data_IF_705792994709
#
_entry.id   IF_705792994709
#
_cell.length_a   1.000
_cell.length_b   1.000
_cell.length_c   1.000
_cell.angle_alpha   90.00
_cell.angle_beta   90.00
_cell.angle_gamma   90.00
#
_symmetry.space_group_name_H-M   'P 1'
#
loop_
_entity.id
_entity.type
_entity.pdbx_description
1 polymer ?
#
# COMPACT_ATOMS: atom_id res chain seq x y z
N UNK A 1 -17.27 -14.60 30.44
CA UNK A 1 -17.00 -13.71 29.42
C UNK A 1 -16.95 -14.29 28.16
N UNK A 2 -17.72 -13.59 27.21
CA UNK A 2 -17.53 -14.02 25.91
C UNK A 2 -16.42 -13.45 25.36
N UNK A 3 -16.31 -13.43 23.71
CA UNK A 3 -14.85 -13.58 23.02
C UNK A 3 -14.49 -12.02 22.89
N UNK A 4 -16.22 -11.19 22.79
CA UNK A 4 -16.01 -9.93 22.39
C UNK A 4 -15.59 -9.04 23.83
N UNK A 5 -16.21 -9.24 24.84
CA UNK A 5 -16.09 -9.09 26.30
C UNK A 5 -14.30 -8.96 26.61
N UNK A 6 -13.64 -10.19 26.11
CA UNK A 6 -12.29 -10.11 26.84
C UNK A 6 -11.21 -9.02 25.64
N UNK A 7 -12.26 -9.30 24.60
CA UNK A 7 -11.31 -8.14 23.64
C UNK A 7 -11.36 -6.89 24.22
N UNK A 8 -12.47 -6.25 24.04
CA UNK A 8 -12.67 -4.84 24.94
C UNK A 8 -11.91 -4.54 26.29
N UNK A 9 -11.83 -5.29 26.59
CA UNK A 9 -10.93 -4.91 28.01
C UNK A 9 -9.57 -4.68 27.79
N UNK A 10 -9.04 -6.03 26.56
CA UNK A 10 -7.39 -6.05 26.46
C UNK A 10 -6.90 -5.38 25.23
N UNK A 11 -7.66 -5.33 24.07
CA UNK A 11 -7.44 -4.84 23.15
C UNK A 11 -7.81 -3.16 22.58
N UNK A 12 -6.85 -2.49 21.41
CA UNK A 12 -7.10 -1.03 21.28
C UNK A 12 -7.75 -1.14 19.57
N UNK A 13 -8.35 -1.60 19.25
CA UNK A 13 -8.38 -1.41 17.67
C UNK A 13 -8.29 -0.40 16.49
N UNK A 14 -7.66 -0.54 15.69
CA UNK A 14 -7.18 0.29 14.63
C UNK A 14 -8.59 1.53 14.47
N UNK A 15 -8.49 2.42 13.95
CA UNK A 15 -9.35 3.80 13.49
C UNK A 15 -11.20 3.23 14.33
N UNK A 16 -10.84 3.23 15.54
CA UNK A 16 -11.57 2.95 16.34
C UNK A 16 -11.70 3.77 17.64
N UNK A 17 -12.87 4.27 17.93
CA UNK A 17 -12.97 5.33 18.99
C UNK A 17 -13.66 3.91 19.98
N UNK A 18 -12.65 3.94 21.02
CA UNK A 18 -13.08 2.50 22.09
C UNK A 18 -14.09 3.11 23.14
N UNK A 19 -14.23 4.67 23.30
CA UNK A 19 -15.25 4.82 24.27
C UNK A 19 -16.71 4.52 23.84
N UNK A 20 -17.13 4.57 22.84
CA UNK A 20 -18.07 4.83 21.97
C UNK A 20 -18.62 3.92 20.56
N UNK A 21 -17.37 3.25 20.43
CA UNK A 21 -17.87 2.22 19.31
C UNK A 21 -18.38 0.70 20.07
N UNK A 22 -19.12 0.03 19.15
CA UNK A 22 -20.09 -0.67 19.13
C UNK A 22 -18.77 -2.30 19.73
N UNK A 23 -19.37 -2.74 19.65
CA UNK A 23 -18.37 -4.28 20.43
C UNK A 23 -18.41 -4.89 18.63
N UNK A 24 -17.48 -5.59 18.38
CA UNK A 24 -16.46 -5.93 17.69
C UNK A 24 -17.33 -7.73 17.53
N UNK A 25 -17.30 -7.51 16.38
CA UNK A 25 -17.99 -8.97 16.24
C UNK A 25 -16.63 -9.88 16.14
N UNK A 26 -17.13 -11.21 17.12
CA UNK A 26 -16.50 -12.27 17.96
C UNK A 26 -16.12 -13.52 16.75
N UNK A 27 -15.30 -13.17 16.16
CA UNK A 27 -14.72 -14.43 14.48
C UNK A 27 -14.20 -15.35 15.15
N UNK A 28 -14.48 -16.81 15.24
CA UNK A 28 -13.94 -17.77 15.34
C UNK A 28 -13.45 -19.04 14.75
N UNK A 29 -13.95 -18.70 13.36
CA UNK A 29 -13.52 -19.63 12.20
C UNK A 29 -13.71 -18.35 10.55
N UNK A 30 -12.91 -18.92 9.99
CA UNK A 30 -13.17 -18.95 8.57
C UNK A 30 -12.80 -20.02 7.74
N UNK A 31 -13.51 -20.09 6.30
CA UNK A 31 -13.32 -21.09 5.12
C UNK A 31 -13.90 -20.38 3.76
N UNK A 32 -12.88 -19.83 2.89
CA UNK A 32 -12.85 -19.34 1.28
C UNK A 32 -13.61 -18.11 1.87
N UNK A 33 -14.95 -17.59 1.26
CA UNK A 33 -15.45 -16.27 1.67
C UNK A 33 -15.66 -16.35 2.92
N UNK A 34 -16.55 -17.13 3.52
CA UNK A 34 -17.09 -16.87 4.86
C UNK A 34 -16.26 -16.91 6.04
N UNK A 35 -17.10 -16.53 6.97
CA UNK A 35 -16.75 -16.14 8.32
C UNK A 35 -17.77 -16.62 9.51
N UNK A 36 -17.75 -16.79 10.44
CA UNK A 36 -18.64 -17.12 11.47
C UNK A 36 -18.11 -16.79 13.21
N UNK A 37 -18.77 -16.30 13.64
CA UNK A 37 -18.96 -15.99 14.73
C UNK A 37 -19.30 -16.76 15.67
N UNK A 38 -19.42 -16.13 16.89
CA UNK A 38 -19.10 -16.96 18.74
C UNK A 38 -20.34 -17.86 18.67
N UNK A 39 -21.47 -17.62 17.84
CA UNK A 39 -22.54 -18.05 17.87
C UNK A 39 -23.10 -18.44 16.59
N UNK A 40 -22.14 -18.79 16.07
CA UNK A 40 -21.98 -19.30 14.73
C UNK A 40 -23.32 -18.55 13.39
N UNK A 41 -23.42 -17.60 13.19
CA UNK A 41 -23.47 -17.02 12.43
C UNK A 41 -23.11 -16.75 11.31
N UNK A 42 -23.30 -16.59 10.23
CA UNK A 42 -22.25 -16.55 9.10
C UNK A 42 -21.97 -15.32 8.46
N UNK A 43 -21.34 -14.67 7.94
CA UNK A 43 -20.91 -13.49 7.35
C UNK A 43 -20.07 -13.54 5.61
N UNK A 44 -20.09 -12.87 4.78
CA UNK A 44 -19.54 -12.85 3.44
C UNK A 44 -18.31 -12.12 3.79
N UNK A 45 -16.95 -12.67 3.80
CA UNK A 45 -15.92 -11.31 3.95
C UNK A 45 -15.53 -10.71 2.33
N UNK A 46 -16.54 -9.73 1.87
CA UNK A 46 -16.77 -9.21 0.45
C UNK A 46 -15.23 -8.75 0.32
N UNK A 47 -14.79 -7.99 1.50
CA UNK A 47 -13.27 -7.15 1.13
C UNK A 47 -11.98 -8.11 1.24
N UNK A 48 -12.09 -9.45 1.32
CA UNK A 48 -10.82 -10.40 1.52
C UNK A 48 -10.31 -10.35 2.91
N UNK A 49 -10.83 -9.71 3.62
CA UNK A 49 -9.69 -8.63 5.25
C UNK A 49 -9.20 -7.95 4.79
N UNK A 50 -9.58 -7.34 4.53
CA UNK A 50 -9.13 -5.63 3.73
C UNK A 50 -8.00 -5.96 2.98
N UNK A 51 -8.21 -6.54 1.78
CA UNK A 51 -7.77 -7.44 0.33
C UNK A 51 -6.28 -8.40 0.70
N UNK A 52 -5.90 -8.65 1.97
CA UNK A 52 -5.00 -9.44 2.50
C UNK A 52 -5.51 -11.15 2.59
N UNK A 53 -6.15 -11.78 1.81
CA UNK A 53 -6.89 -12.83 1.95
C UNK A 53 -7.26 -12.70 0.68
N UNK A 54 -6.28 -13.08 -0.67
CA UNK A 54 -7.17 -13.08 -1.82
C UNK A 54 -7.61 -15.03 -2.39
N UNK A 55 -6.42 -15.58 -1.48
CA UNK A 55 -7.39 -16.78 -1.70
C UNK A 55 -8.11 -17.47 -1.22
N UNK A 56 -9.26 -17.34 0.02
CA UNK A 56 -9.76 -17.46 0.81
C UNK A 56 -8.95 -17.71 2.29
N UNK A 57 -10.02 -18.02 3.32
CA UNK A 57 -9.60 -18.11 4.84
C UNK A 57 -9.56 -19.95 4.12
N UNK A 58 -8.20 -20.24 5.95
CA UNK A 58 -7.98 -21.61 5.93
C UNK A 58 -7.64 -22.60 4.71
N UNK A 59 -7.33 -21.78 3.74
CA UNK A 59 -6.13 -22.37 2.65
C UNK A 59 -5.41 -23.35 2.85
N UNK A 60 -6.10 -24.61 2.94
CA UNK A 60 -4.85 -25.81 3.27
C UNK A 60 -3.35 -26.11 2.57
N UNK A 61 -3.37 -25.76 0.91
CA UNK A 61 -2.11 -25.49 0.59
C UNK A 61 -0.94 -24.33 1.45
N UNK A 62 -1.66 -23.53 1.37
CA UNK A 62 -0.70 -21.92 2.25
C UNK A 62 -0.37 -22.52 3.83
N UNK A 63 -1.44 -23.32 4.41
CA UNK A 63 -1.48 -23.79 5.89
C UNK A 63 -0.33 -25.12 5.86
N UNK A 64 -0.18 -25.87 4.79
CA UNK A 64 0.85 -27.21 5.03
C UNK A 64 2.05 -26.48 4.69
N UNK A 65 2.32 -25.53 3.33
CA UNK A 65 3.88 -24.86 3.06
C UNK A 65 4.27 -23.76 4.42
N UNK A 66 3.19 -23.41 5.06
CA UNK A 66 3.93 -22.80 6.28
C UNK A 66 4.46 -23.79 7.72
N UNK A 67 3.15 -24.63 7.88
CA UNK A 67 3.82 -25.60 8.70
C UNK A 67 4.99 -26.18 8.63
N UNK A 68 5.14 -26.87 7.35
CA UNK A 68 6.84 -27.34 6.85
C UNK A 68 8.05 -26.24 6.51
N UNK A 69 7.36 -25.08 6.39
CA UNK A 69 8.90 -24.29 6.44
C UNK A 69 8.79 -23.76 8.16
N UNK A 70 7.88 -23.78 9.04
CA UNK A 70 8.27 -23.38 10.57
C UNK A 70 8.82 -24.71 11.20
N UNK A 71 8.95 -25.94 10.80
CA UNK A 71 9.91 -26.98 11.24
C UNK A 71 10.89 -26.88 10.73
N UNK A 72 11.17 -25.92 9.55
CA UNK A 72 12.22 -26.19 9.39
C UNK A 72 13.16 -25.38 9.51
N UNK A 73 12.89 -23.80 9.17
CA UNK A 73 13.27 -22.83 9.65
C UNK A 73 12.60 -21.66 9.84
N UNK A 74 11.75 -20.83 11.01
CA UNK A 74 10.97 -19.84 10.91
C UNK A 74 11.26 -18.65 10.83
N UNK A 75 12.54 -18.34 11.03
CA UNK A 75 13.43 -17.15 10.92
C UNK A 75 14.79 -17.18 10.63
N UNK A 76 15.32 -15.88 10.27
CA UNK A 76 16.78 -15.62 10.44
C UNK A 76 16.56 -14.31 10.03
N UNK A 77 17.48 -13.86 10.83
CA UNK A 77 17.76 -12.41 10.21
C UNK A 77 18.71 -12.03 9.02
N UNK A 78 17.92 -11.24 8.18
CA UNK A 78 18.15 -11.11 6.42
C UNK A 78 19.28 -9.94 6.52
N UNK A 79 19.63 -9.27 7.29
CA UNK A 79 20.86 -8.65 7.51
C UNK A 79 22.23 -9.50 7.57
N UNK A 80 22.87 -10.03 6.34
CA UNK A 80 24.11 -10.43 6.40
C UNK A 80 23.91 -12.38 6.15
N UNK A 81 22.49 -12.69 6.89
CA UNK A 81 21.75 -14.04 5.89
C UNK A 81 21.05 -13.99 4.60
N UNK A 82 20.70 -15.38 4.20
CA UNK A 82 19.76 -15.06 3.26
C UNK A 82 19.38 -16.97 3.58
N UNK A 83 17.61 -17.04 2.85
CA UNK A 83 17.40 -18.40 3.16
C UNK A 83 16.98 -18.72 1.80
N UNK A 84 16.22 -19.99 1.33
CA UNK A 84 15.63 -20.30 0.38
C UNK A 84 14.10 -19.52 0.03
N UNK A 85 13.62 -19.89 0.77
CA UNK A 85 11.82 -19.47 0.43
C UNK A 85 12.14 -17.95 0.03
N UNK A 86 12.81 -17.04 0.71
CA UNK A 86 13.11 -15.52 -0.02
C UNK A 86 14.05 -15.33 -1.15
N UNK A 87 14.53 -16.34 -1.83
CA UNK A 87 15.58 -16.31 -2.59
C UNK A 87 14.23 -16.75 -3.90
N UNK A 88 13.27 -18.40 -3.49
CA UNK A 88 12.54 -18.52 -4.33
C UNK A 88 11.12 -17.22 -4.94
N UNK A 89 11.09 -16.73 -3.41
CA UNK A 89 9.77 -15.72 -3.97
C UNK A 89 10.46 -14.39 -4.91
N UNK A 90 11.56 -14.12 -5.15
CA UNK A 90 11.99 -12.88 -5.39
C UNK A 90 11.92 -13.15 -6.82
N UNK A 91 12.85 -14.98 -6.97
CA UNK A 91 12.70 -15.43 -8.15
C UNK A 91 11.24 -15.38 -9.25
N UNK A 92 10.69 -15.52 -8.11
CA UNK A 92 9.03 -15.87 -8.91
C UNK A 92 8.38 -14.17 -9.06
N UNK A 93 8.76 -13.47 -8.33
CA UNK A 93 8.63 -12.28 -8.50
C UNK A 93 9.21 -10.97 -9.58
N UNK A 94 9.92 -11.64 -9.91
CA UNK A 94 11.34 -10.97 -11.16
C UNK A 94 10.48 -11.50 -12.14
N UNK A 95 9.73 -12.61 -12.53
CA UNK A 95 9.06 -12.63 -13.66
C UNK A 95 7.99 -12.28 -13.65
N UNK A 96 6.83 -11.54 -13.29
CA UNK A 96 5.74 -10.52 -13.16
C UNK A 96 6.24 -9.23 -13.44
N UNK A 97 7.22 -9.05 -12.36
CA UNK A 97 7.57 -7.70 -12.27
C UNK A 97 7.92 -6.87 -13.50
N UNK A 98 7.47 -5.23 -13.87
CA UNK A 98 8.30 -4.94 -15.00
C UNK A 98 9.73 -4.82 -15.30
N UNK A 99 9.86 -4.98 -16.44
CA UNK A 99 11.49 -5.47 -16.66
C UNK A 99 12.37 -4.49 -16.21
N UNK A 100 12.04 -3.12 -15.89
CA UNK A 100 12.58 -1.92 -15.47
C UNK A 100 12.96 -2.06 -13.84
N UNK A 101 12.30 -3.27 -13.07
CA UNK A 101 12.63 -3.98 -11.81
C UNK A 101 13.87 -4.83 -11.84
N UNK A 102 14.93 -4.74 -10.81
CA UNK A 102 16.31 -5.22 -10.27
C UNK A 102 16.10 -5.73 -9.22
N UNK A 103 15.58 -5.30 -8.20
CA UNK A 103 15.76 -5.75 -6.63
C UNK A 103 14.47 -5.67 -6.02
N UNK A 104 14.39 -6.69 -5.16
CA UNK A 104 13.05 -6.08 -3.93
C UNK A 104 13.91 -5.83 -2.84
N UNK A 105 13.19 -5.03 -1.76
CA UNK A 105 13.45 -4.86 -0.80
C UNK A 105 11.64 -5.60 0.44
N UNK A 106 12.25 -6.38 1.13
CA UNK A 106 11.28 -7.13 1.66
C UNK A 106 11.02 -6.18 2.87
N UNK A 107 9.60 -5.69 3.40
CA UNK A 107 8.89 -5.00 4.70
C UNK A 107 8.21 -5.40 5.15
N UNK A 108 7.26 -4.97 6.23
CA UNK A 108 6.54 -5.99 7.19
C UNK A 108 5.12 -5.86 6.69
N UNK A 109 4.91 -4.30 6.35
CA UNK A 109 3.61 -4.13 5.83
C UNK A 109 3.31 -3.31 4.82
N UNK A 110 2.30 -2.87 3.78
CA UNK A 110 1.87 -1.63 3.02
C UNK A 110 3.00 -0.32 3.06
N UNK A 111 2.26 0.21 4.44
CA UNK A 111 2.66 1.26 5.27
C UNK A 111 4.33 1.66 5.22
N UNK A 112 5.18 0.74 6.04
CA UNK A 112 6.42 0.80 6.02
C UNK A 112 7.17 0.31 4.89
N UNK A 113 6.72 -0.25 3.53
CA UNK A 113 6.93 -0.56 2.74
C UNK A 113 7.44 1.14 1.19
N UNK A 114 6.07 1.63 1.59
CA UNK A 114 5.91 2.90 1.31
C UNK A 114 6.97 4.22 1.84
N UNK A 115 6.96 3.48 3.23
CA UNK A 115 8.30 4.55 3.87
C UNK A 115 9.86 4.41 3.37
N UNK A 116 9.84 3.05 2.80
CA UNK A 116 10.86 2.88 2.31
C UNK A 116 11.57 3.09 1.19
N UNK A 117 10.21 3.59 -0.22
CA UNK A 117 10.77 3.87 -1.20
C UNK A 117 10.30 5.26 -1.54
N UNK A 118 9.56 6.24 -0.13
CA UNK A 118 10.06 7.33 -0.56
C UNK A 118 11.47 7.79 0.31
N UNK A 119 12.15 6.92 1.31
CA UNK A 119 13.47 7.13 1.59
C UNK A 119 14.30 6.83 0.47
N UNK A 120 14.16 5.43 -0.24
CA UNK A 120 15.00 5.23 -1.40
C UNK A 120 15.08 6.43 -2.17
N UNK A 121 13.86 7.24 -2.48
CA UNK A 121 13.94 8.15 -3.71
C UNK A 121 14.70 9.24 -3.09
N UNK A 122 14.18 9.86 -1.63
CA UNK A 122 15.39 10.90 -1.33
C UNK A 122 17.00 10.26 -1.94
N UNK A 123 17.29 9.26 -0.89
CA UNK A 123 18.68 9.18 -0.95
C UNK A 123 19.25 9.02 -2.16
N UNK A 124 18.50 8.30 -3.40
CA UNK A 124 19.42 8.35 -4.59
C UNK A 124 19.59 10.02 -5.18
N UNK A 125 18.42 10.95 -4.73
CA UNK A 125 19.11 12.25 -5.23
C UNK A 125 20.44 12.33 -3.95
N UNK A 126 19.89 12.39 -3.09
CA UNK A 126 21.27 12.91 -2.37
C UNK A 126 22.25 11.99 -2.51
N UNK A 127 22.37 10.84 -2.77
CA UNK A 127 23.92 10.24 -3.41
C UNK A 127 24.25 10.51 -4.50
N UNK A 128 23.83 10.92 -5.33
CA UNK A 128 23.95 12.27 -6.76
C UNK A 128 24.44 13.32 -6.36
N UNK A 129 24.64 13.84 -5.45
CA UNK A 129 24.70 15.39 -4.98
C UNK A 129 23.59 15.99 -5.52
N UNK A 130 22.47 15.60 -5.86
CA UNK A 130 21.03 16.22 -6.10
C UNK A 130 20.28 16.86 -5.16
N UNK A 131 19.99 17.79 -4.51
CA UNK A 131 18.62 18.41 -3.70
C UNK A 131 17.31 18.27 -4.24
N UNK A 132 17.00 17.27 -4.25
CA UNK A 132 15.52 16.96 -4.65
C UNK A 132 15.07 16.53 -2.90
N UNK A 133 14.09 16.93 -2.43
CA UNK A 133 13.44 16.64 -0.80
C UNK A 133 11.95 16.69 -0.88
N UNK A 134 11.01 16.72 -2.25
CA UNK A 134 9.47 16.68 -2.19
C UNK A 134 8.96 15.81 -3.26
N UNK A 135 8.20 15.39 -2.27
CA UNK A 135 6.84 14.06 -2.71
C UNK A 135 6.00 14.81 -3.24
N UNK A 136 5.70 13.82 -4.43
CA UNK A 136 4.31 14.57 -4.88
C UNK A 136 3.36 13.08 -4.93
N UNK A 137 2.35 13.69 -4.33
CA UNK A 137 0.94 12.38 -4.51
C UNK A 137 -0.15 12.71 -4.94
N UNK A 138 -0.81 12.50 -5.09
CA UNK A 138 -2.84 12.86 -5.51
C UNK A 138 -3.46 13.23 -4.25
N UNK A 139 -4.43 13.65 -4.28
CA UNK A 139 -5.32 14.29 -3.45
C UNK A 139 -5.98 12.89 -2.86
N UNK A 140 -6.25 12.99 -1.57
CA UNK A 140 -7.49 11.76 -1.21
C UNK A 140 -6.67 10.51 -1.13
N UNK A 141 -5.42 10.14 -1.32
CA UNK A 141 -4.38 8.74 -1.50
C UNK A 141 -4.44 8.34 -0.23
N UNK A 142 -4.41 6.99 -0.11
CA UNK A 142 -4.00 6.69 1.24
C UNK A 142 -3.00 5.31 0.96
N UNK A 143 -2.00 5.85 1.66
CA UNK A 143 -0.67 5.18 1.22
C UNK A 143 0.00 4.13 2.80
N UNK A 144 -0.40 4.68 3.89
CA UNK A 144 -0.52 4.52 5.23
C UNK A 144 -0.16 5.17 5.97
N UNK A 145 -0.24 4.66 7.66
CA UNK A 145 -0.35 5.01 8.76
C UNK A 145 0.97 5.58 9.22
N UNK A 146 2.71 5.30 8.90
CA UNK A 146 3.74 5.53 9.15
C UNK A 146 4.07 7.55 8.54
N UNK A 147 4.90 8.22 9.34
CA UNK A 147 5.19 9.35 9.16
C UNK A 147 5.55 9.78 7.89
N UNK A 148 5.94 9.01 7.23
CA UNK A 148 6.17 9.55 5.13
C UNK A 148 4.96 8.42 4.50
N UNK A 149 4.40 7.57 4.74
CA UNK A 149 2.87 7.64 4.10
C UNK A 149 2.02 7.91 4.45
N UNK A 150 1.82 8.50 6.13
CA UNK A 150 0.43 9.49 6.36
C UNK A 150 1.11 10.58 5.82
N UNK A 151 2.21 10.95 5.29
CA UNK A 151 2.35 12.74 5.34
C UNK A 151 1.99 12.47 3.29
N UNK A 152 2.23 11.68 2.38
CA UNK A 152 1.82 11.47 1.16
C UNK A 152 0.11 11.04 0.80
N UNK A 153 -0.38 10.54 2.18
CA UNK A 153 -1.76 10.43 1.74
C UNK A 153 -2.89 11.34 2.01
N UNK A 154 -3.92 11.74 2.12
CA UNK A 154 -4.50 12.68 1.46
C UNK A 154 -5.07 13.53 3.64
N UNK A 155 -4.80 14.59 3.61
CA UNK A 155 -5.31 15.07 4.86
C UNK A 155 -6.82 14.69 5.20
N UNK A 156 -7.05 14.46 6.22
CA UNK A 156 -8.16 13.71 6.72
C UNK A 156 -8.02 14.27 8.57
N UNK A 157 -9.65 13.79 9.08
CA UNK A 157 -9.64 13.48 10.66
C UNK A 157 -8.45 13.17 11.43
N UNK A 158 -8.00 11.48 10.50
CA UNK A 158 -6.53 11.06 11.46
C UNK A 158 -5.51 11.76 11.07
N UNK A 159 -4.80 12.13 10.17
CA UNK A 159 -3.86 12.83 9.97
C UNK A 159 -3.76 14.32 10.36
N UNK A 160 -4.54 14.86 10.95
CA UNK A 160 -4.49 16.58 11.29
C UNK A 160 -3.50 17.11 12.11
N UNK A 161 -3.40 15.63 13.39
CA UNK A 161 -2.67 16.01 14.59
C UNK A 161 -1.17 16.29 14.33
N UNK A 162 -0.91 15.51 13.13
CA UNK A 162 0.55 15.11 12.95
C UNK A 162 0.85 15.89 11.84
N UNK A 163 0.12 17.38 11.52
CA UNK A 163 0.43 17.86 10.25
C UNK A 163 1.84 18.63 10.09
N UNK A 164 2.52 18.98 11.62
CA UNK A 164 3.63 19.65 11.84
C UNK A 164 4.87 18.90 11.56
N UNK A 165 4.78 17.57 11.59
CA UNK A 165 5.46 16.24 11.48
C UNK A 165 5.98 16.03 10.10
N UNK A 166 5.06 16.47 9.15
CA UNK A 166 5.05 15.62 7.93
C UNK A 166 6.13 16.17 6.95
N UNK A 167 6.97 15.43 6.15
CA UNK A 167 7.90 15.77 5.19
C UNK A 167 7.11 17.00 4.32
N UNK A 168 8.28 17.46 3.36
CA UNK A 168 7.12 17.84 2.33
C UNK A 168 6.45 17.21 1.00
N UNK A 169 5.38 17.17 1.32
CA UNK A 169 4.42 16.43 -0.04
C UNK A 169 3.66 17.68 -0.18
N UNK A 170 3.67 17.58 -2.03
CA UNK A 170 2.41 18.94 -2.36
C UNK A 170 1.55 17.62 -3.40
N UNK A 171 0.23 18.09 -2.86
CA UNK A 171 -1.16 16.98 -3.65
C UNK A 171 -1.43 17.48 -5.35
N UNK A 172 -1.48 16.84 -6.09
CA UNK A 172 -2.50 17.16 -7.13
C UNK A 172 -3.60 16.45 -7.39
N UNK A 173 -4.43 16.82 -8.06
CA UNK A 173 -5.72 16.15 -8.34
C UNK A 173 -5.88 15.24 -8.91
N UNK A 174 -6.56 13.88 -8.59
CA UNK A 174 -6.76 13.00 -9.48
C UNK A 174 -7.17 13.18 -11.07
N UNK A 175 -6.44 12.45 -12.33
CA UNK A 175 -6.79 12.69 -13.49
C UNK A 175 -8.44 12.11 -13.73
N UNK A 176 -9.13 12.06 -13.11
CA UNK A 176 -10.82 11.27 -13.35
C UNK A 176 -10.88 11.99 -14.70
N UNK A 177 -11.96 11.16 -14.84
CA UNK A 177 -12.30 11.57 -16.57
C UNK A 177 -12.96 12.45 -16.91
N UNK A 178 -12.49 13.25 -18.05
CA UNK A 178 -12.77 14.70 -17.90
C UNK A 178 -12.08 16.00 -17.33
N UNK A 179 -11.68 15.69 -16.68
CA UNK A 179 -10.61 16.66 -15.96
C UNK A 179 -9.33 16.47 -15.82
N UNK A 180 -8.51 15.68 -16.49
CA UNK A 180 -7.30 15.28 -16.78
C UNK A 180 -6.11 15.87 -16.69
N UNK A 181 -6.71 17.46 -17.88
CA UNK A 181 -5.47 18.06 -18.10
C UNK A 181 -5.55 19.31 -16.99
N UNK A 182 -6.39 19.23 -15.60
CA UNK A 182 -5.93 20.07 -14.57
C UNK A 182 -4.72 19.30 -13.29
N UNK A 183 -4.99 17.95 -13.58
CA UNK A 183 -3.72 17.30 -13.21
C UNK A 183 -2.49 16.74 -13.62
N UNK A 184 -2.69 17.21 -15.05
CA UNK A 184 -1.40 17.33 -15.84
C UNK A 184 -0.64 18.85 -15.55
N UNK A 185 -1.48 20.18 -15.76
CA UNK A 185 -0.98 20.92 -15.48
C UNK A 185 -0.42 21.64 -13.85
N UNK A 186 -0.78 20.85 -13.17
CA UNK A 186 -0.62 20.77 -11.36
C UNK A 186 0.43 20.19 -11.52
N UNK A 187 0.84 19.03 -11.95
CA UNK A 187 1.67 18.16 -11.87
C UNK A 187 2.81 19.07 -12.26
N UNK A 188 2.90 19.60 -13.94
CA UNK A 188 3.89 20.39 -14.38
C UNK A 188 3.97 21.59 -13.64
N UNK A 189 3.43 21.93 -12.78
CA UNK A 189 3.55 23.43 -12.42
C UNK A 189 4.46 23.04 -10.97
N UNK A 190 4.33 21.99 -10.22
CA UNK A 190 4.89 21.49 -8.60
C UNK A 190 6.11 21.50 -9.27
N UNK A 191 6.36 20.36 -10.62
CA UNK A 191 7.65 19.98 -10.73
C UNK A 191 9.00 21.08 -11.25
N UNK A 192 7.94 22.69 -11.59
CA UNK A 192 8.61 23.62 -12.23
C UNK A 192 9.11 24.45 -10.90
N UNK A 193 8.55 24.47 -9.56
CA UNK A 193 8.60 25.48 -8.99
C UNK A 193 8.96 24.35 -7.54
N UNK A 194 9.49 23.65 -7.86
CA UNK A 194 9.49 22.43 -6.67
C UNK A 194 10.75 21.79 -6.45
N UNK A 195 11.50 20.98 -5.51
CA UNK A 195 13.01 20.07 -5.89
C UNK A 195 12.23 18.54 -5.87
N UNK A 196 11.47 18.28 -6.66
CA UNK A 196 10.97 16.92 -7.31
C UNK A 196 11.38 15.85 -6.73
N UNK A 197 11.36 14.93 -6.09
CA UNK A 197 12.36 13.62 -5.91
C UNK A 197 11.65 12.45 -5.98
N UNK A 198 10.05 12.40 -6.12
CA UNK A 198 9.21 11.11 -6.19
C UNK A 198 7.22 11.56 -6.21
N UNK A 199 6.93 11.19 -7.34
CA UNK A 199 5.68 10.84 -7.08
C UNK A 199 4.91 9.43 -6.66
N UNK A 200 4.39 9.82 -5.73
CA UNK A 200 3.67 8.11 -5.67
C UNK A 200 1.66 8.01 -5.50
N UNK A 201 1.74 7.05 -5.70
CA UNK A 201 0.06 7.33 -6.64
C UNK A 201 -0.03 5.49 -6.50
N UNK A 202 -1.40 5.43 -6.28
CA UNK A 202 -2.75 4.39 -6.45
C UNK A 202 -2.80 3.95 -7.37
N UNK A 203 -1.97 3.26 -8.59
CA UNK A 203 -2.47 3.13 -9.90
C UNK A 203 -4.05 2.76 -10.03
N UNK A 204 -4.39 3.28 -11.03
CA UNK A 204 -5.73 3.23 -12.02
C UNK A 204 -6.80 3.92 -10.18
N UNK A 205 -6.97 3.25 -9.37
CA UNK A 205 -7.79 3.22 -8.44
C UNK A 205 -7.26 3.41 -7.24
N UNK A 206 -7.95 4.39 -6.70
CA UNK A 206 -7.38 5.07 -4.83
C UNK A 206 -8.79 4.34 -4.21
N UNK A 207 -8.33 3.39 -3.36
CA UNK A 207 -9.19 2.64 -2.60
C UNK A 207 -9.72 3.20 -1.19
N UNK A 208 -8.87 3.75 -0.64
CA UNK A 208 -9.40 4.55 0.49
C UNK A 208 -10.17 5.78 0.08
N UNK A 209 -10.16 6.18 -0.79
CA UNK A 209 -10.85 7.86 -1.26
C UNK A 209 -12.72 7.36 -1.52
N UNK A 210 -13.31 5.66 -1.49
CA UNK A 210 -14.31 5.60 -2.17
C UNK A 210 -13.80 5.21 -3.48
N UNK A 211 -13.15 4.28 -3.71
CA UNK A 211 -12.88 3.66 -5.12
C UNK A 211 -12.87 4.71 -6.32
N UNK A 212 -12.19 5.96 -6.28
CA UNK A 212 -11.98 6.87 -7.18
C UNK A 212 -11.24 6.14 -8.62
N UNK A 213 -12.05 5.92 -9.57
CA UNK A 213 -11.09 5.57 -10.48
C UNK A 213 -10.65 6.45 -11.71
N UNK A 214 -9.59 5.83 -12.26
CA UNK A 214 -9.09 6.86 -13.30
C UNK A 214 -8.38 6.18 -14.93
N UNK A 215 -8.58 6.26 -15.65
CA UNK A 215 -7.88 5.74 -17.39
C UNK A 215 -6.07 5.38 -17.02
N UNK A 216 -5.81 4.42 -17.70
CA UNK A 216 -4.81 4.02 -17.60
C UNK A 216 -3.72 5.07 -18.33
N UNK A 217 -4.61 5.73 -19.12
CA UNK A 217 -3.40 6.64 -20.55
C UNK A 217 -2.83 8.13 -20.13
N UNK A 218 -4.17 8.41 -18.63
CA UNK A 218 -3.97 9.36 -18.00
C UNK A 218 -3.11 9.42 -16.50
N UNK A 219 -2.89 7.94 -16.57
CA UNK A 219 -1.93 7.70 -15.46
C UNK A 219 -0.51 7.51 -16.29
N UNK A 220 -0.03 6.90 -17.60
CA UNK A 220 0.98 6.80 -18.69
C UNK A 220 1.41 7.99 -18.52
N UNK A 221 0.71 9.19 -18.99
CA UNK A 221 0.90 10.68 -19.18
C UNK A 221 1.94 11.59 -18.23
N UNK A 222 0.96 11.32 -16.86
CA UNK A 222 1.91 11.49 -15.62
C UNK A 222 3.32 11.23 -15.38
N UNK A 223 2.99 9.63 -15.38
CA UNK A 223 4.43 9.12 -15.38
C UNK A 223 5.76 9.67 -16.72
N UNK A 224 5.35 9.66 -18.07
CA UNK A 224 6.13 10.87 -18.82
C UNK A 224 6.71 11.79 -18.51
N UNK A 225 5.73 12.50 -17.92
CA UNK A 225 6.12 13.87 -17.68
C UNK A 225 7.33 13.78 -16.27
N UNK A 226 6.79 12.88 -15.05
CA UNK A 226 7.83 12.84 -14.40
C UNK A 226 9.34 12.29 -15.06
N UNK A 227 9.16 11.45 -15.69
CA UNK A 227 10.37 10.95 -16.27
C UNK A 227 11.43 11.74 -16.86
N UNK A 228 10.57 12.20 -17.92
CA UNK A 228 11.22 14.00 -18.25
C UNK A 228 11.92 14.79 -17.62
N UNK A 229 11.66 14.76 -16.50
CA UNK A 229 11.70 15.92 -15.21
C UNK A 229 12.71 14.69 -14.36
N UNK A 230 13.26 14.03 -14.83
CA UNK A 230 14.02 13.35 -13.57
C UNK A 230 13.73 12.52 -12.00
N UNK A 231 12.08 12.87 -12.31
CA UNK A 231 11.38 12.30 -10.99
C UNK A 231 10.76 10.83 -10.72
N UNK A 232 10.84 10.15 -9.79
CA UNK A 232 10.91 8.91 -9.31
C UNK A 232 9.46 8.51 -9.61
N UNK A 233 9.46 7.51 -9.89
CA UNK A 233 7.98 7.36 -9.51
C UNK A 233 7.45 6.38 -8.66
N UNK A 234 6.49 5.96 -8.00
CA UNK A 234 5.98 5.02 -6.73
C UNK A 234 4.72 4.65 -6.85
N UNK A 235 4.85 3.20 -7.42
CA UNK A 235 3.23 2.96 -7.89
C UNK A 235 3.05 2.04 -6.42
N UNK A 236 1.62 2.30 -5.78
CA UNK A 236 1.50 1.73 -4.31
C UNK A 236 0.13 0.65 -5.48
N UNK A 237 0.81 -0.26 -5.50
CA UNK A 237 -0.22 -1.48 -5.61
C UNK A 237 -0.97 -2.80 -4.33
N UNK A 238 -0.77 -2.04 -3.48
CA UNK A 238 -0.95 -2.83 -2.21
C UNK A 238 -2.49 -3.27 -2.23
N UNK A 239 -3.49 -2.51 -2.68
CA UNK A 239 -4.70 -2.70 -3.53
C UNK A 239 -4.90 -3.40 -4.74
N UNK A 240 -4.35 -2.94 -5.67
CA UNK A 240 -4.81 -3.01 -7.21
C UNK A 240 -4.06 -4.88 -7.63
N UNK A 241 -2.67 -4.70 -6.93
CA UNK A 241 -1.91 -5.78 -7.57
C UNK A 241 -2.29 -7.06 -7.17
N UNK A 242 -1.83 -7.92 -8.22
CA UNK A 242 -1.85 -9.75 -8.01
C UNK A 242 -3.41 -9.62 -8.45
N UNK A 243 -3.88 -9.22 -9.40
CA UNK A 243 -4.53 -9.84 -10.55
C UNK A 243 -6.35 -8.86 -9.80
N UNK A 244 -6.39 -8.07 -8.91
CA UNK A 244 -7.17 -7.70 -8.90
C UNK A 244 -8.18 -6.72 -9.80
N UNK A 245 -7.25 -5.94 -10.40
CA UNK A 245 -7.69 -5.64 -11.73
C UNK A 245 -7.96 -6.08 -13.20
N UNK A 246 -7.85 -7.03 -13.19
CA UNK A 246 -7.63 -8.11 -14.18
C UNK A 246 -6.38 -8.45 -14.78
N UNK A 247 -5.26 -7.66 -14.58
CA UNK A 247 -3.75 -7.96 -15.02
C UNK A 247 -3.29 -8.32 -13.84
N UNK A 248 -1.93 -8.57 -13.73
CA UNK A 248 -1.22 -9.01 -12.55
C UNK A 248 -0.99 -7.90 -11.69
N UNK A 249 -0.57 -6.99 -12.67
CA UNK A 249 -0.39 -5.39 -11.55
C UNK A 249 -0.92 -4.30 -12.09
N UNK A 250 -1.52 -3.42 -11.97
CA UNK A 250 -2.53 -2.02 -12.35
C UNK A 250 -1.43 -1.78 -13.55
N UNK A 251 -0.28 -1.68 -13.12
CA UNK A 251 0.29 -0.54 -13.95
C UNK A 251 0.82 -1.07 -15.58
N UNK A 252 0.64 -2.89 -15.37
CA UNK A 252 0.43 -3.61 -16.64
C UNK A 252 -0.55 -2.96 -17.39
N UNK A 253 -1.85 -2.29 -17.85
CA UNK A 253 -2.47 -1.64 -18.55
C UNK A 253 -1.68 -0.11 -18.96
#
# INVERSE_FOLDING_TARGET
MNLTERDQKYNWHPYTQHKTAALPIGIIKGKDALLWDENNKEYIDAIASWWVNPFGHSNSFIADAIYKQLTTLEHVLFGGFTHEPVVKLSEQLMKVLPSNQQKIFYSDNGSTAVEVAIKVSLQYFYNKGIQKTTIIAFENAFHGDTFAAMAASGISFYTQAFQGMFIDVVRIPVPVKGQEQESYDALQSVIENKNCAGFIFEPLVQGAAGMVMYEPESLDKLIRICQENNVLTIADEVMTGFGKTGKTFACDY
#
